data_IF_078509146066
#
_entry.id   IF_078509146066
#
_cell.length_a   1.000
_cell.length_b   1.000
_cell.length_c   1.000
_cell.angle_alpha   90.00
_cell.angle_beta   90.00
_cell.angle_gamma   90.00
#
_symmetry.space_group_name_H-M   'P 1'
#
loop_
_entity.id
_entity.type
_entity.pdbx_description
1 polymer ?
#
# COMPACT_ATOMS: atom_id res chain seq x y z
N UNK A 1 8.72 -20.22 38.34
CA UNK A 1 7.07 -20.53 37.76
C UNK A 1 7.37 -19.75 37.05
N UNK A 2 7.06 -20.56 35.39
CA UNK A 2 6.82 -18.84 34.74
C UNK A 2 5.26 -19.02 34.43
N UNK A 3 4.90 -17.24 34.39
CA UNK A 3 3.95 -17.20 34.12
C UNK A 3 3.40 -17.86 33.06
N UNK A 4 1.30 -17.93 33.49
CA UNK A 4 0.91 -18.59 32.91
C UNK A 4 0.08 -18.03 31.23
N UNK A 5 0.55 -18.74 29.93
CA UNK A 5 -0.14 -17.81 28.67
C UNK A 5 -1.39 -17.93 28.94
N UNK A 6 -2.22 -16.44 29.10
CA UNK A 6 -3.75 -16.87 29.19
C UNK A 6 -3.82 -16.95 27.63
N UNK A 7 -4.49 -17.89 26.88
CA UNK A 7 -4.98 -18.22 25.55
C UNK A 7 -6.09 -17.31 25.15
N UNK A 8 -6.66 -16.71 25.96
CA UNK A 8 -7.95 -15.59 25.39
C UNK A 8 -8.09 -14.58 25.86
N UNK A 9 -6.67 -14.03 25.87
CA UNK A 9 -5.82 -12.67 25.24
C UNK A 9 -5.87 -12.26 23.99
N UNK A 10 -7.11 -11.82 23.15
CA UNK A 10 -6.25 -11.32 21.98
C UNK A 10 -5.15 -10.26 21.31
N UNK A 11 -3.72 -10.68 21.24
CA UNK A 11 -2.86 -9.67 21.76
C UNK A 11 -3.44 -8.39 20.35
N UNK A 12 -3.68 -7.84 20.82
CA UNK A 12 -4.10 -6.88 19.19
C UNK A 12 -2.94 -6.15 18.45
N UNK A 13 -1.79 -6.92 18.80
CA UNK A 13 -0.88 -6.28 17.87
C UNK A 13 0.04 -8.05 17.77
N UNK A 14 0.36 -8.82 17.18
CA UNK A 14 0.61 -10.13 16.94
C UNK A 14 2.31 -9.80 16.89
N UNK A 15 2.94 -8.62 16.03
CA UNK A 15 4.29 -8.11 15.24
C UNK A 15 5.10 -7.74 16.62
N UNK A 16 4.50 -7.52 18.01
CA UNK A 16 5.51 -7.09 19.34
C UNK A 16 5.91 -8.63 20.13
N UNK A 17 4.93 -9.62 19.93
CA UNK A 17 5.15 -10.65 20.72
C UNK A 17 6.33 -11.39 20.82
N UNK A 18 7.24 -10.94 19.95
CA UNK A 18 8.84 -11.37 19.52
C UNK A 18 9.38 -11.13 20.29
N UNK A 19 9.47 -11.42 22.10
CA UNK A 19 10.77 -11.72 22.88
C UNK A 19 11.12 -10.80 23.88
N UNK A 20 10.22 -9.61 24.13
CA UNK A 20 10.06 -8.79 25.59
C UNK A 20 8.97 -9.53 26.38
N UNK A 21 9.38 -9.27 27.77
CA UNK A 21 8.75 -9.65 28.55
C UNK A 21 8.10 -8.17 28.53
N UNK A 22 7.06 -7.69 28.42
CA UNK A 22 6.74 -5.98 28.99
C UNK A 22 6.18 -6.27 30.27
N UNK A 23 6.69 -5.41 31.06
CA UNK A 23 6.34 -5.12 32.09
C UNK A 23 5.29 -4.85 32.72
N UNK A 24 4.49 -5.34 33.46
CA UNK A 24 2.99 -5.78 33.89
C UNK A 24 3.30 -4.43 34.83
N UNK A 25 2.52 -3.42 34.44
CA UNK A 25 2.23 -2.61 35.98
C UNK A 25 0.69 -3.40 36.75
N UNK A 26 1.61 -3.46 37.81
CA UNK A 26 0.85 -4.26 38.92
C UNK A 26 0.08 -3.26 39.77
N UNK A 27 0.40 -1.62 40.22
CA UNK A 27 0.50 -1.05 41.05
C UNK A 27 -0.66 0.33 40.58
N UNK A 28 -1.11 1.10 41.33
CA UNK A 28 -2.14 2.39 40.73
C UNK A 28 -0.98 3.21 40.66
N UNK A 29 0.09 3.53 41.80
CA UNK A 29 1.18 4.41 41.46
C UNK A 29 1.92 4.62 40.24
N UNK A 30 2.42 3.03 40.16
CA UNK A 30 2.75 2.69 38.76
C UNK A 30 2.10 2.76 37.49
N UNK A 31 0.97 2.99 37.53
CA UNK A 31 0.06 3.70 36.16
C UNK A 31 -0.23 5.06 36.35
N UNK A 32 -0.66 5.63 37.58
CA UNK A 32 -0.50 7.09 37.57
C UNK A 32 1.15 7.68 36.53
N UNK A 33 1.89 7.22 37.15
CA UNK A 33 3.46 7.48 36.75
C UNK A 33 3.71 7.24 35.71
N UNK A 34 3.28 5.96 34.98
CA UNK A 34 3.10 6.06 33.84
C UNK A 34 2.23 6.80 32.63
N UNK A 35 1.39 6.90 33.34
CA UNK A 35 0.42 8.02 32.60
C UNK A 35 1.22 9.62 32.53
N UNK A 36 1.44 10.09 33.53
CA UNK A 36 2.45 10.99 33.66
C UNK A 36 3.29 11.46 33.01
N UNK A 37 4.35 9.91 32.46
CA UNK A 37 5.41 10.17 31.70
C UNK A 37 5.15 10.56 30.11
N UNK A 38 3.66 9.58 30.20
CA UNK A 38 3.19 9.38 28.32
C UNK A 38 2.70 10.94 28.43
N UNK A 39 1.79 11.45 29.32
CA UNK A 39 1.82 13.08 29.12
C UNK A 39 2.94 14.36 28.80
N UNK A 40 3.97 13.89 29.55
CA UNK A 40 5.46 14.50 29.36
C UNK A 40 5.78 14.32 27.97
N UNK A 41 5.49 13.13 27.92
CA UNK A 41 6.77 12.75 26.26
C UNK A 41 5.94 13.55 25.14
N UNK A 42 4.10 13.39 25.25
CA UNK A 42 3.58 14.11 24.43
C UNK A 42 3.76 15.78 24.12
N UNK A 43 3.76 16.24 25.29
CA UNK A 43 4.65 17.63 24.88
C UNK A 43 5.94 18.08 24.52
N UNK A 44 6.65 16.40 24.59
CA UNK A 44 7.89 16.88 23.92
C UNK A 44 7.88 16.27 22.01
N UNK A 45 6.43 15.64 22.27
CA UNK A 45 6.49 15.10 21.00
C UNK A 45 5.44 13.96 20.49
N UNK A 46 6.02 13.53 19.32
CA UNK A 46 4.90 11.92 18.66
C UNK A 46 5.66 11.17 18.13
N UNK A 47 5.59 9.73 18.11
CA UNK A 47 6.17 9.09 17.35
C UNK A 47 5.18 9.30 15.87
N UNK A 48 5.62 8.70 14.75
CA UNK A 48 5.14 9.50 13.54
C UNK A 48 5.51 8.16 12.43
N UNK A 49 4.47 7.69 11.70
CA UNK A 49 5.24 7.09 10.96
C UNK A 49 4.59 7.40 9.64
N UNK A 50 5.42 7.23 8.69
CA UNK A 50 4.67 7.80 7.36
C UNK A 50 4.33 6.35 6.14
N UNK A 51 2.79 7.05 6.06
CA UNK A 51 2.44 5.86 5.30
C UNK A 51 2.24 6.40 3.83
N UNK A 52 2.29 5.98 2.38
CA UNK A 52 2.03 6.41 1.73
C UNK A 52 1.58 5.38 0.57
N UNK A 53 -0.17 5.67 0.49
CA UNK A 53 -0.84 5.08 -0.30
C UNK A 53 -1.03 4.98 -2.07
N UNK A 54 -1.40 4.53 -2.34
CA UNK A 54 -2.40 4.67 -4.16
C UNK A 54 -1.38 5.10 -5.48
N UNK A 55 0.06 4.86 -5.03
CA UNK A 55 1.16 5.17 -6.16
C UNK A 55 1.53 4.11 -6.90
N UNK A 56 1.93 2.74 -6.33
CA UNK A 56 1.65 1.70 -6.94
C UNK A 56 0.62 0.58 -7.73
N UNK A 57 0.37 0.82 -8.68
CA UNK A 57 -0.52 0.33 -9.52
C UNK A 57 0.17 -1.04 -10.33
N UNK A 58 -0.27 -2.55 -9.64
CA UNK A 58 -0.12 -3.57 -10.88
C UNK A 58 -1.11 -4.10 -10.57
N UNK A 59 -1.07 -5.56 -11.32
CA UNK A 59 -1.92 -6.96 -11.09
C UNK A 59 -0.69 -7.89 -11.72
N UNK A 60 -1.03 -9.33 -11.25
CA UNK A 60 -0.23 -10.17 -10.89
C UNK A 60 -1.72 -11.32 -12.24
N UNK A 61 -0.95 -11.95 -12.94
CA UNK A 61 -1.54 -13.05 -14.00
C UNK A 61 -0.87 -14.23 -13.50
N UNK A 62 -1.77 -15.22 -13.14
CA UNK A 62 -1.25 -16.92 -13.44
C UNK A 62 -2.52 -17.08 -13.59
N UNK A 63 -2.36 -17.74 -15.25
CA UNK A 63 -3.47 -18.83 -15.67
C UNK A 63 -3.68 -19.92 -15.00
N UNK A 64 -2.96 -20.58 -13.99
CA UNK A 64 -3.53 -21.16 -12.97
C UNK A 64 -4.73 -20.92 -11.93
N UNK A 65 -4.47 -19.75 -11.83
CA UNK A 65 -5.54 -19.56 -11.02
C UNK A 65 -7.13 -19.28 -11.97
N UNK A 66 -7.40 -19.35 -13.50
CA UNK A 66 -7.74 -18.92 -13.95
C UNK A 66 -8.76 -20.30 -14.52
N UNK A 67 -9.64 -21.07 -14.59
CA UNK A 67 -10.27 -22.50 -14.43
C UNK A 67 -10.68 -22.72 -15.78
N UNK A 68 -9.69 -22.69 -16.82
CA UNK A 68 -8.85 -22.56 -18.13
C UNK A 68 -8.83 -24.06 -18.14
N UNK A 69 -9.93 -24.98 -19.13
CA UNK A 69 -9.11 -26.08 -19.64
C UNK A 69 -7.71 -26.07 -20.16
N UNK A 70 -6.90 -27.13 -19.61
CA UNK A 70 -5.51 -27.29 -20.30
C UNK A 70 -5.32 -27.42 -21.61
N UNK A 71 -6.65 -27.78 -22.81
CA UNK A 71 -6.60 -28.17 -23.90
C UNK A 71 -6.79 -26.26 -24.50
N UNK A 72 -7.15 -25.72 -23.88
CA UNK A 72 -6.82 -24.23 -24.44
C UNK A 72 -6.17 -23.63 -24.19
N UNK A 73 -4.62 -24.02 -24.13
CA UNK A 73 -3.58 -23.76 -23.88
C UNK A 73 -2.32 -24.30 -24.42
N UNK A 74 -1.48 -23.59 -25.40
CA UNK A 74 -0.58 -24.10 -25.80
C UNK A 74 0.44 -24.94 -25.04
N UNK A 75 1.02 -26.23 -25.69
CA UNK A 75 1.21 -27.44 -24.74
C UNK A 75 0.73 -28.14 -23.63
N UNK A 76 -0.77 -28.00 -23.23
CA UNK A 76 -1.35 -28.13 -22.30
C UNK A 76 -0.82 -27.94 -20.85
N UNK A 77 0.01 -26.95 -20.89
CA UNK A 77 1.00 -25.81 -19.51
C UNK A 77 0.91 -24.82 -19.82
N UNK A 78 0.34 -24.52 -18.83
CA UNK A 78 0.22 -23.20 -18.17
C UNK A 78 1.85 -22.11 -18.24
N UNK A 79 1.56 -21.17 -18.95
CA UNK A 79 2.67 -20.16 -19.08
C UNK A 79 3.27 -19.57 -17.09
N UNK A 80 4.68 -19.44 -16.88
CA UNK A 80 5.00 -18.71 -15.66
C UNK A 80 4.52 -17.50 -15.30
N UNK A 81 3.78 -17.33 -14.35
CA UNK A 81 2.93 -16.16 -13.84
C UNK A 81 3.83 -14.90 -14.55
N UNK A 82 3.28 -13.77 -14.64
CA UNK A 82 3.37 -12.14 -14.47
C UNK A 82 3.23 -11.72 -13.90
N UNK A 83 3.81 -10.53 -13.36
CA UNK A 83 3.14 -8.95 -13.06
C UNK A 83 3.60 -7.62 -14.20
N UNK A 84 2.74 -6.84 -13.94
CA UNK A 84 2.39 -6.11 -14.75
C UNK A 84 2.32 -4.94 -14.22
N UNK A 85 3.09 -3.94 -14.68
CA UNK A 85 3.21 -3.11 -13.97
C UNK A 85 2.49 -1.51 -14.73
N UNK A 86 2.00 -0.69 -14.10
CA UNK A 86 0.72 0.57 -14.75
C UNK A 86 1.57 1.54 -15.74
N UNK A 87 3.27 1.81 -14.85
CA UNK A 87 3.97 2.77 -15.55
C UNK A 87 5.10 2.39 -15.79
N UNK A 88 6.06 3.03 -16.67
CA UNK A 88 7.21 2.25 -17.27
C UNK A 88 8.17 2.80 -16.08
N UNK A 89 9.30 1.88 -16.31
CA UNK A 89 10.53 2.08 -15.46
C UNK A 89 10.69 3.36 -14.96
N UNK A 90 10.92 4.20 -15.85
CA UNK A 90 11.50 5.62 -15.13
C UNK A 90 10.83 5.94 -14.75
N UNK A 91 8.95 6.15 -15.18
CA UNK A 91 7.69 6.95 -14.19
C UNK A 91 8.12 6.27 -12.78
N UNK A 92 7.99 4.81 -12.35
CA UNK A 92 8.16 4.50 -11.28
C UNK A 92 9.18 5.15 -10.53
N UNK A 93 10.17 5.14 -11.01
CA UNK A 93 11.58 6.06 -10.74
C UNK A 93 11.51 7.09 -9.75
N UNK A 94 10.57 8.14 -10.53
CA UNK A 94 10.62 9.41 -10.31
C UNK A 94 9.71 9.30 -9.13
N UNK A 95 8.62 8.59 -9.17
CA UNK A 95 7.49 8.60 -8.25
C UNK A 95 8.09 8.06 -6.91
N UNK A 96 8.69 7.04 -7.41
CA UNK A 96 9.85 6.51 -5.50
C UNK A 96 10.18 7.53 -5.41
N UNK A 97 11.23 8.26 -6.13
CA UNK A 97 12.20 9.70 -5.31
C UNK A 97 11.20 10.69 -4.95
N UNK A 98 10.01 11.31 -5.91
CA UNK A 98 9.19 11.82 -5.23
C UNK A 98 8.70 11.33 -3.51
N UNK A 99 8.35 9.96 -3.43
CA UNK A 99 8.07 8.90 -2.00
C UNK A 99 8.93 9.15 -0.94
N UNK A 100 10.40 9.19 -1.42
CA UNK A 100 11.40 9.21 -0.60
C UNK A 100 11.75 10.33 -0.43
N UNK A 101 11.61 11.81 -0.97
CA UNK A 101 11.60 13.08 -0.53
C UNK A 101 10.50 13.29 0.59
N UNK A 102 9.25 13.03 0.45
CA UNK A 102 8.71 13.73 2.04
C UNK A 102 9.48 12.76 3.19
N UNK A 103 10.69 11.70 3.70
CA UNK A 103 11.26 11.51 4.35
C UNK A 103 12.62 12.68 5.03
N UNK A 104 12.56 13.65 4.00
CA UNK A 104 13.41 14.57 3.90
C UNK A 104 13.39 15.83 5.21
N UNK A 105 11.98 15.64 5.35
CA UNK A 105 11.30 16.57 6.66
C UNK A 105 12.16 16.55 8.03
N UNK A 106 12.28 14.53 8.45
CA UNK A 106 12.83 14.34 9.28
C UNK A 106 14.46 14.84 9.16
N UNK A 107 14.83 15.28 10.14
CA UNK A 107 16.56 15.60 10.40
C UNK A 107 16.82 15.84 11.95
N UNK A 108 17.93 15.39 12.22
CA UNK A 108 18.72 16.05 13.34
C UNK A 108 17.90 17.11 14.38
N UNK A 109 17.50 18.20 13.46
CA UNK A 109 17.29 19.58 14.17
C UNK A 109 15.94 19.49 14.43
N UNK A 110 14.69 17.95 13.92
CA UNK A 110 13.19 18.77 13.99
C UNK A 110 12.58 16.79 14.72
N UNK A 111 13.45 15.45 14.83
CA UNK A 111 13.60 14.24 14.62
C UNK A 111 14.26 13.47 15.18
N UNK A 112 14.53 12.66 15.77
CA UNK A 112 15.04 11.18 15.78
C UNK A 112 14.58 9.90 15.35
N UNK A 113 15.38 9.32 14.55
CA UNK A 113 14.91 7.70 13.97
C UNK A 113 14.56 6.86 15.09
N UNK A 114 13.49 5.98 14.84
CA UNK A 114 12.97 5.04 15.98
C UNK A 114 12.79 3.75 15.45
N UNK A 115 12.60 2.79 16.06
CA UNK A 115 12.17 1.28 14.89
C UNK A 115 11.35 1.19 14.11
N UNK A 116 10.10 1.74 14.45
CA UNK A 116 8.95 2.35 13.79
C UNK A 116 8.18 3.56 13.18
N UNK A 117 9.37 4.83 12.77
CA UNK A 117 9.64 5.45 12.05
C UNK A 117 10.31 6.40 12.57
N UNK A 118 9.84 8.17 13.16
CA UNK A 118 10.69 8.54 13.77
C UNK A 118 9.77 9.42 14.82
N UNK A 119 10.45 9.62 15.66
CA UNK A 119 9.95 10.77 16.91
C UNK A 119 9.99 12.88 16.47
N UNK A 120 9.00 12.70 16.20
CA UNK A 120 8.72 14.50 15.81
C UNK A 120 8.44 15.24 17.15
N UNK A 121 9.27 16.45 16.91
CA UNK A 121 9.74 17.61 18.40
C UNK A 121 8.35 18.09 17.83
N UNK A 122 7.22 18.44 19.19
CA UNK A 122 6.10 18.92 19.02
C UNK A 122 6.24 20.48 18.55
N UNK A 123 7.49 21.15 18.41
CA UNK A 123 7.57 22.45 18.41
C UNK A 123 7.75 22.20 16.74
N UNK A 124 7.60 21.23 16.40
CA UNK A 124 7.93 20.98 14.74
C UNK A 124 5.95 20.41 13.88
N UNK A 125 5.29 20.51 14.29
CA UNK A 125 4.25 19.43 14.40
C UNK A 125 3.52 20.67 12.53
N UNK A 126 3.18 21.47 13.28
CA UNK A 126 2.92 23.24 11.94
C UNK A 126 3.22 22.92 10.82
N UNK A 127 4.53 22.55 10.91
CA UNK A 127 5.38 22.78 10.08
C UNK A 127 5.18 21.12 9.26
N UNK A 128 5.36 20.28 9.69
CA UNK A 128 4.94 18.99 9.21
C UNK A 128 3.27 18.58 8.60
N UNK A 129 2.57 19.44 9.11
CA UNK A 129 1.04 19.41 8.64
C UNK A 129 1.23 20.34 6.98
N UNK A 130 2.03 21.37 7.21
CA UNK A 130 2.16 22.02 5.81
C UNK A 130 3.13 21.61 4.38
N UNK A 131 4.20 20.85 5.45
CA UNK A 131 5.25 19.83 4.41
C UNK A 131 4.67 18.74 3.69
N UNK A 132 3.41 18.27 4.41
CA UNK A 132 2.67 17.37 3.73
C UNK A 132 2.04 17.46 2.74
N UNK A 133 1.09 18.94 3.36
CA UNK A 133 -0.12 19.39 2.09
C UNK A 133 1.35 19.73 0.56
N UNK A 134 2.09 20.21 1.42
CA UNK A 134 3.47 21.01 -0.29
C UNK A 134 3.54 19.68 -0.99
N UNK A 135 4.17 18.27 -0.34
CA UNK A 135 4.68 17.43 -1.00
C UNK A 135 3.49 16.37 -2.06
N UNK A 136 2.16 16.36 -1.08
CA UNK A 136 1.03 16.53 -1.76
C UNK A 136 0.91 16.83 -3.02
N UNK A 137 0.87 18.63 -3.03
CA UNK A 137 0.63 19.01 -4.20
C UNK A 137 1.61 18.71 -5.35
N UNK A 138 3.19 18.99 -4.95
CA UNK A 138 4.54 18.71 -5.58
C UNK A 138 4.28 17.41 -6.21
N UNK A 139 3.52 16.61 -5.97
CA UNK A 139 3.16 14.62 -6.61
C UNK A 139 2.23 15.30 -7.58
N UNK A 140 0.75 15.50 -7.08
CA UNK A 140 -0.14 15.88 -7.88
C UNK A 140 0.02 16.65 -9.06
N UNK A 141 1.09 17.57 -9.15
CA UNK A 141 1.95 18.59 -10.18
C UNK A 141 2.45 17.66 -11.37
N UNK A 142 3.53 17.50 -10.50
CA UNK A 142 4.33 15.89 -11.16
C UNK A 142 3.35 15.03 -12.21
N UNK A 143 2.60 14.48 -11.67
CA UNK A 143 1.70 13.69 -12.12
C UNK A 143 1.02 14.74 -13.23
N UNK A 144 0.22 15.66 -13.31
CA UNK A 144 0.02 16.43 -14.39
C UNK A 144 0.23 16.64 -15.33
N UNK A 145 1.99 17.22 -14.80
CA UNK A 145 2.73 17.47 -16.10
C UNK A 145 2.98 16.62 -16.81
N UNK A 146 3.87 15.61 -16.25
CA UNK A 146 4.23 13.65 -17.02
C UNK A 146 2.79 13.35 -17.63
N UNK A 147 1.66 13.32 -16.93
CA UNK A 147 1.06 12.37 -17.62
C UNK A 147 -0.46 12.54 -18.10
N UNK A 148 -0.25 14.36 -17.76
CA UNK A 148 -1.79 15.01 -18.92
C UNK A 148 -1.99 14.50 -20.24
N UNK A 149 -3.03 14.84 -21.22
CA UNK A 149 -2.97 14.84 -22.46
C UNK A 149 -3.05 13.58 -23.44
N UNK A 150 -3.76 12.70 -22.35
CA UNK A 150 -3.63 11.22 -22.76
C UNK A 150 -3.01 10.25 -22.96
N UNK A 151 -1.36 10.64 -21.89
CA UNK A 151 -0.46 9.83 -21.71
C UNK A 151 -0.58 8.85 -20.73
N UNK A 152 -1.47 9.18 -19.36
CA UNK A 152 -1.69 8.35 -18.14
C UNK A 152 -3.08 7.12 -19.14
N UNK A 153 -3.85 7.37 -19.89
CA UNK A 153 -4.81 6.50 -20.34
C UNK A 153 -4.09 5.54 -21.56
N UNK A 154 -2.66 5.95 -22.31
CA UNK A 154 -2.09 4.98 -23.22
C UNK A 154 -1.31 4.04 -22.23
N UNK A 155 -0.79 4.79 -20.91
CA UNK A 155 -0.09 3.83 -19.64
C UNK A 155 -1.27 2.87 -20.04
N UNK A 156 -2.04 3.14 -19.29
CA UNK A 156 -3.27 1.86 -19.04
C UNK A 156 -3.47 1.16 -20.33
N UNK A 157 -3.78 1.93 -21.43
CA UNK A 157 -3.45 0.65 -22.55
C UNK A 157 -2.60 -0.47 -22.55
N UNK A 158 -1.32 0.56 -22.39
CA UNK A 158 -0.16 -0.47 -22.54
C UNK A 158 -0.41 -1.82 -21.50
N UNK A 159 -0.46 -1.07 -20.19
CA UNK A 159 -0.50 -2.06 -19.03
C UNK A 159 -1.43 -3.12 -19.20
N UNK A 160 -3.14 -3.08 -19.67
CA UNK A 160 -3.99 -3.96 -20.52
C UNK A 160 -3.69 -4.76 -20.88
N UNK A 161 -3.04 -4.61 -22.32
CA UNK A 161 -2.56 -4.83 -23.36
C UNK A 161 -1.68 -6.34 -23.10
N UNK A 162 -0.52 -5.71 -22.13
CA UNK A 162 0.37 -6.21 -21.80
C UNK A 162 0.16 -7.48 -21.40
N UNK A 163 -0.84 -7.95 -20.42
CA UNK A 163 -1.60 -8.83 -19.94
C UNK A 163 -2.88 -9.45 -21.10
N UNK A 164 -3.29 -8.92 -21.94
CA UNK A 164 -4.09 -9.36 -22.94
C UNK A 164 -3.27 -10.53 -24.10
N UNK A 165 -2.13 -9.74 -24.44
CA UNK A 165 -1.14 -10.33 -24.98
C UNK A 165 -0.19 -11.99 -24.87
N UNK A 166 -0.12 -11.36 -23.33
CA UNK A 166 0.08 -12.67 -22.53
C UNK A 166 -0.82 -14.43 -22.53
N UNK A 167 -1.95 -13.42 -22.40
CA UNK A 167 -3.10 -14.87 -22.47
C UNK A 167 -2.98 -15.20 -24.37
N UNK A 168 -3.07 -14.18 -24.92
CA UNK A 168 -3.20 -14.44 -26.61
C UNK A 168 -1.47 -15.59 -26.82
N UNK A 169 -0.81 -15.00 -26.43
CA UNK A 169 0.29 -16.22 -26.56
C UNK A 169 0.24 -17.33 -25.63
N UNK A 170 -0.53 -17.61 -24.95
CA UNK A 170 -0.29 -18.62 -24.56
C UNK A 170 -1.64 -19.57 -24.56
N UNK A 171 -2.88 -19.20 -25.74
CA UNK A 171 -4.12 -19.55 -25.99
C UNK A 171 -3.95 -20.27 -27.37
N UNK A 172 -3.97 -21.89 -27.23
CA UNK A 172 -4.07 -22.75 -28.28
C UNK A 172 -5.40 -22.67 -29.64
N UNK A 173 -4.97 -23.00 -30.98
CA UNK A 173 -6.41 -23.02 -31.43
C UNK A 173 -7.73 -23.68 -31.35
N UNK A 174 -7.49 -24.30 -29.92
CA UNK A 174 -8.62 -25.14 -29.50
C UNK A 174 -9.51 -24.26 -28.72
N UNK A 175 -8.88 -22.79 -28.34
CA UNK A 175 -9.44 -22.00 -27.52
C UNK A 175 -10.76 -21.37 -28.18
N UNK A 176 -11.75 -20.84 -27.77
CA UNK A 176 -12.72 -20.05 -28.29
C UNK A 176 -12.80 -18.57 -27.97
N UNK A 177 -11.48 -18.06 -27.99
CA UNK A 177 -11.21 -17.05 -27.77
C UNK A 177 -11.01 -16.06 -28.70
N UNK A 178 -12.20 -15.36 -28.49
CA UNK A 178 -11.56 -13.82 -29.61
C UNK A 178 -10.68 -12.18 -29.19
N UNK A 179 -9.42 -12.18 -29.82
CA UNK A 179 -8.41 -11.08 -29.41
C UNK A 179 -8.88 -10.07 -30.34
N UNK A 180 -8.96 -9.03 -29.60
CA UNK A 180 -9.29 -7.34 -30.94
C UNK A 180 -7.73 -6.92 -31.04
N UNK A 181 -8.40 -6.58 -31.99
CA UNK A 181 -6.52 -5.93 -32.63
C UNK A 181 -6.34 -4.97 -32.37
N UNK A 182 -6.94 -3.52 -31.63
CA UNK A 182 -7.18 -2.38 -30.98
C UNK A 182 -8.08 -2.23 -29.69
N UNK A 183 -7.58 -2.40 -28.34
CA UNK A 183 -8.07 -1.93 -27.72
C UNK A 183 -8.69 -0.57 -27.39
N UNK A 184 -9.74 -0.13 -26.87
CA UNK A 184 -10.10 1.16 -26.48
C UNK A 184 -10.49 1.12 -24.97
N UNK A 185 -10.21 2.42 -24.10
CA UNK A 185 -10.52 2.59 -23.09
C UNK A 185 -12.22 2.27 -22.86
N UNK A 186 -12.71 2.71 -23.97
CA UNK A 186 -14.37 3.10 -23.62
C UNK A 186 -14.78 1.46 -23.67
N UNK A 187 -14.12 0.63 -24.49
CA UNK A 187 -14.62 -0.78 -24.30
C UNK A 187 -14.14 -1.28 -23.13
N UNK A 188 -13.41 -1.07 -22.90
CA UNK A 188 -13.01 -1.92 -21.34
C UNK A 188 -14.18 -1.01 -20.41
N UNK A 189 -14.11 0.13 -20.34
CA UNK A 189 -15.25 0.67 -19.53
C UNK A 189 -16.54 0.34 -19.59
N UNK A 190 -17.34 -0.25 -20.65
CA UNK A 190 -18.51 -0.68 -21.13
C UNK A 190 -18.21 -2.11 -20.24
N UNK A 191 -17.66 -2.83 -20.43
CA UNK A 191 -17.33 -4.26 -20.07
C UNK A 191 -16.92 -3.86 -18.63
N UNK A 192 -16.56 -3.33 -18.08
CA UNK A 192 -16.55 -3.00 -16.47
C UNK A 192 -17.83 -3.06 -15.75
N UNK A 193 -18.57 -1.53 -16.47
CA UNK A 193 -20.10 -1.61 -15.91
C UNK A 193 -20.64 -2.93 -16.46
N UNK A 194 -20.83 -3.46 -17.20
CA UNK A 194 -21.74 -4.74 -17.41
C UNK A 194 -21.11 -6.06 -16.13
N UNK A 195 -19.89 -6.15 -16.07
CA UNK A 195 -19.04 -7.17 -14.78
C UNK A 195 -19.79 -6.60 -13.75
N UNK A 196 -19.71 -5.34 -12.94
CA UNK A 196 -20.44 -5.02 -12.18
C UNK A 196 -22.13 -4.79 -12.03
N UNK A 197 -22.33 -4.92 -12.76
CA UNK A 197 -24.37 -4.89 -13.05
C UNK A 197 -24.44 -6.37 -12.30
N UNK A 198 -23.69 -7.29 -13.22
CA UNK A 198 -23.19 -8.92 -13.50
C UNK A 198 -22.84 -9.95 -11.99
N UNK A 199 -22.47 -8.38 -11.71
CA UNK A 199 -21.73 -8.53 -9.89
C UNK A 199 -20.40 -10.13 -10.50
N UNK A 200 -20.11 -10.03 -11.92
CA UNK A 200 -19.57 -11.52 -11.83
C UNK A 200 -17.66 -11.00 -11.28
N UNK A 201 -17.66 -12.02 -10.61
CA UNK A 201 -15.95 -12.55 -10.23
C UNK A 201 -15.14 -13.28 -11.08
N UNK A 202 -14.06 -13.52 -10.80
CA UNK A 202 -13.24 -14.14 -11.44
C UNK A 202 -13.00 -15.90 -12.01
N UNK A 203 -13.99 -16.49 -10.69
CA UNK A 203 -14.65 -17.49 -10.83
C UNK A 203 -15.95 -17.80 -11.18
N UNK A 204 -16.68 -16.89 -11.33
CA UNK A 204 -17.82 -16.56 -12.23
C UNK A 204 -17.74 -16.90 -13.80
N UNK A 205 -16.82 -16.21 -14.61
CA UNK A 205 -16.29 -16.31 -16.04
C UNK A 205 -15.77 -17.63 -16.69
N UNK A 206 -16.59 -18.23 -17.26
CA UNK A 206 -16.93 -19.07 -18.29
C UNK A 206 -15.94 -18.96 -19.06
N UNK A 207 -14.20 -20.01 -19.22
CA UNK A 207 -13.30 -19.87 -20.06
C UNK A 207 -14.16 -20.53 -21.58
N UNK A 208 -15.22 -20.84 -21.52
CA UNK A 208 -15.81 -20.95 -22.94
C UNK A 208 -15.99 -19.73 -23.41
N UNK A 209 -16.55 -18.47 -22.72
CA UNK A 209 -16.84 -17.24 -23.47
C UNK A 209 -15.78 -16.90 -24.40
N UNK A 210 -16.29 -16.42 -25.56
CA UNK A 210 -15.31 -15.88 -26.70
C UNK A 210 -14.75 -14.39 -25.99
N UNK A 211 -14.92 -13.49 -25.25
CA UNK A 211 -14.62 -12.57 -24.41
C UNK A 211 -13.55 -12.76 -23.42
N UNK A 212 -13.57 -13.99 -23.12
CA UNK A 212 -13.01 -14.16 -21.32
C UNK A 212 -11.92 -13.97 -21.31
N UNK A 213 -10.86 -13.95 -22.15
CA UNK A 213 -9.36 -12.87 -21.61
C UNK A 213 -9.80 -11.62 -21.34
N UNK A 214 -10.53 -11.04 -22.58
CA UNK A 214 -10.44 -9.55 -22.67
C UNK A 214 -11.41 -9.42 -21.31
N UNK A 215 -12.52 -10.01 -20.45
CA UNK A 215 -12.96 -10.07 -18.61
C UNK A 215 -12.41 -10.11 -18.07
N UNK A 216 -11.38 -11.34 -17.99
CA UNK A 216 -10.24 -11.28 -16.96
C UNK A 216 -9.26 -10.44 -16.75
N UNK A 217 -8.78 -9.42 -17.49
CA UNK A 217 -8.45 -8.69 -17.56
C UNK A 217 -9.04 -7.47 -17.06
N UNK A 218 -9.95 -7.44 -17.48
CA UNK A 218 -11.40 -6.24 -17.03
C UNK A 218 -11.28 -6.35 -15.35
N UNK A 219 -11.54 -7.59 -15.16
CA UNK A 219 -12.01 -7.65 -13.39
C UNK A 219 -10.52 -7.23 -13.10
N UNK A 220 -9.19 -8.37 -13.61
CA UNK A 220 -8.03 -7.93 -12.78
C UNK A 220 -7.29 -6.85 -12.51
N UNK A 221 -7.63 -6.14 -13.65
CA UNK A 221 -7.57 -4.27 -13.52
C UNK A 221 -8.47 -3.36 -13.21
N UNK A 222 -9.72 -4.03 -12.38
CA UNK A 222 -10.82 -3.08 -12.00
C UNK A 222 -9.97 -2.23 -10.94
N UNK A 223 -9.58 -2.26 -10.21
CA UNK A 223 -8.70 -1.26 -8.80
C UNK A 223 -8.16 -0.66 -9.42
N UNK A 224 -8.00 -0.21 -10.68
CA UNK A 224 -6.69 0.65 -11.07
C UNK A 224 -7.68 1.63 -11.98
N UNK A 225 -7.67 2.54 -11.67
CA UNK A 225 -8.62 4.18 -12.31
C UNK A 225 -7.71 4.12 -14.21
N UNK A 226 -8.98 4.31 -14.60
CA UNK A 226 -8.89 4.73 -16.04
C UNK A 226 -8.26 6.13 -16.35
N UNK A 227 -8.50 7.25 -16.09
CA UNK A 227 -8.55 8.07 -15.98
C UNK A 227 -7.44 9.18 -14.66
N UNK A 228 -6.42 9.77 -15.35
CA UNK A 228 -5.54 10.70 -14.57
C UNK A 228 -5.91 11.45 -13.01
N UNK A 229 -7.43 11.92 -13.11
CA UNK A 229 -7.54 12.83 -11.97
C UNK A 229 -8.15 11.67 -10.98
N UNK A 230 -8.64 10.89 -11.51
CA UNK A 230 -9.35 9.49 -10.12
C UNK A 230 -7.82 8.59 -9.76
N UNK A 231 -7.06 8.66 -10.50
CA UNK A 231 -5.82 8.16 -9.84
C UNK A 231 -5.33 8.84 -8.93
N UNK A 232 -5.40 10.59 -9.45
CA UNK A 232 -4.52 11.25 -8.02
C UNK A 232 -5.80 10.96 -7.12
N UNK A 233 -6.98 11.27 -6.79
CA UNK A 233 -7.57 10.90 -6.02
C UNK A 233 -7.05 9.83 -5.04
N UNK A 234 -6.80 8.99 -5.84
CA UNK A 234 -6.48 7.36 -4.83
C UNK A 234 -5.14 7.65 -3.70
N UNK A 235 -4.18 8.57 -4.48
CA UNK A 235 -2.52 8.64 -3.70
C UNK A 235 -3.03 9.43 -2.68
N UNK A 236 -2.54 9.31 -1.92
CA UNK A 236 -2.37 9.65 0.16
C UNK A 236 -1.40 9.81 0.09
N UNK A 237 -0.38 10.84 0.93
CA UNK A 237 0.71 10.99 1.71
C UNK A 237 0.20 11.05 3.37
N UNK A 238 0.44 10.27 4.09
CA UNK A 238 -0.46 10.33 5.17
C UNK A 238 0.29 10.04 6.43
N UNK A 239 0.45 11.14 7.78
CA UNK A 239 1.20 10.08 8.92
C UNK A 239 0.29 9.54 10.00
N UNK A 240 0.54 8.86 10.13
CA UNK A 240 0.21 7.85 11.43
C UNK A 240 0.79 8.25 13.04
N UNK A 241 0.32 9.05 14.27
CA UNK A 241 0.69 8.97 15.51
C UNK A 241 0.60 7.40 15.76
N UNK A 242 1.61 6.88 16.19
CA UNK A 242 2.33 5.65 17.35
C UNK A 242 2.15 6.23 18.38
N UNK A 243 1.25 5.35 19.37
CA UNK A 243 1.66 5.65 21.07
C UNK A 243 2.62 4.56 21.72
N UNK A 244 3.14 4.53 22.44
CA UNK A 244 3.82 3.67 23.50
C UNK A 244 2.98 2.89 24.64
N UNK A 245 2.99 1.93 24.89
CA UNK A 245 2.27 1.17 25.78
C UNK A 245 2.60 1.79 27.14
N UNK A 246 1.65 2.10 28.04
CA UNK A 246 2.34 2.50 29.54
C UNK A 246 2.93 2.04 30.14
N UNK A 247 3.52 0.23 30.07
CA UNK A 247 4.17 -0.27 30.71
C UNK A 247 5.38 -0.21 30.52
N UNK A 248 6.20 0.26 29.19
CA UNK A 248 7.38 0.90 29.11
C UNK A 248 8.03 1.99 29.47
N UNK A 249 6.90 2.33 30.28
CA UNK A 249 6.63 4.00 30.86
C UNK A 249 6.94 4.05 32.33
N UNK A 250 6.70 2.73 32.97
CA UNK A 250 6.36 2.32 34.36
C UNK A 250 7.93 2.62 34.93
N UNK A 251 8.71 2.44 34.68
CA UNK A 251 10.31 2.34 35.41
C UNK A 251 11.44 3.63 34.91
N UNK A 252 10.98 4.61 34.07
CA UNK A 252 11.18 5.19 33.72
C UNK A 252 11.19 6.75 34.27
N UNK A 253 12.12 7.85 34.28
CA UNK A 253 11.23 9.33 34.25
C UNK A 253 11.72 10.20 32.49
N UNK A 254 10.25 10.52 32.28
CA UNK A 254 11.05 11.51 30.87
C UNK A 254 10.39 13.41 31.39
N UNK A 255 11.50 13.75 31.18
CA UNK A 255 11.34 14.78 31.20
C UNK A 255 12.34 15.61 30.23
N UNK A 256 12.72 15.00 29.48
CA UNK A 256 13.82 15.46 28.03
C UNK A 256 13.64 14.82 26.94
N UNK A 257 14.00 15.44 25.49
CA UNK A 257 13.80 14.56 24.24
C UNK A 257 14.90 13.24 24.72
N UNK A 258 15.91 13.91 25.32
CA UNK A 258 16.82 12.68 25.25
C UNK A 258 16.47 11.73 25.93
N UNK A 259 15.54 11.64 27.20
CA UNK A 259 15.17 10.24 28.13
C UNK A 259 14.21 9.89 27.03
N UNK A 260 13.37 10.14 26.02
CA UNK A 260 12.95 9.75 24.95
C UNK A 260 13.91 8.70 24.00
N UNK A 261 14.65 9.73 23.73
CA UNK A 261 15.74 8.55 23.00
C UNK A 261 16.03 7.52 23.47
N UNK A 262 16.34 7.86 24.54
CA UNK A 262 17.03 6.70 25.12
C UNK A 262 16.27 5.81 25.53
N UNK A 263 14.92 5.78 25.83
CA UNK A 263 13.61 4.60 25.88
C UNK A 263 13.63 4.23 24.51
N UNK A 264 13.53 4.83 23.44
CA UNK A 264 13.33 4.06 21.89
C UNK A 264 14.56 3.25 21.90
N UNK A 265 15.66 3.23 22.15
CA UNK A 265 16.98 2.80 22.16
C UNK A 265 16.85 1.49 22.84
N UNK A 266 16.40 1.10 23.81
CA UNK A 266 16.13 0.19 24.65
C UNK A 266 14.90 -0.82 23.89
N UNK A 267 14.01 -0.58 22.88
CA UNK A 267 12.99 -1.19 22.20
C UNK A 267 12.86 -1.73 20.98
#
# INVERSE_FOLDING_TARGET
MSPKHNPSQLSIFPEISGGLSAPSIATIPEFDKALGNLIKMSDLGAFIQINIHGIDKIYSLNLNELNIPVDFLYNDVPPAPITVHLFPRDTQKALKKLTYGVKTFFNRGNSFNTSFGYFLFRSHFPFWKTYLLEQQETLNQYLTDSLSKGIFGQYFLDHFQQGYDYIKNAAADTAPWTFREKLLLKDIQECRNNLIESQATLSALKATDLDFPFQVLTLKTAHIPMVLHQYQSQIHIHSVFKTIHLEYLSDIDVNTIEDVRKLTEKL
#
